data_IF_791864250110
#
_entry.id   IF_791864250110
#
_cell.length_a   1.000
_cell.length_b   1.000
_cell.length_c   1.000
_cell.angle_alpha   90.00
_cell.angle_beta   90.00
_cell.angle_gamma   90.00
#
_symmetry.space_group_name_H-M   'P 1'
#
loop_
_entity.id
_entity.type
_entity.pdbx_description
1 polymer ?
#
# COMPACT_ATOMS: atom_id res chain seq x y z
N UNK A 1 -0.74 6.09 -27.98
CA UNK A 1 -2.24 6.51 -27.32
C UNK A 1 -2.94 5.93 -28.45
N UNK A 2 -4.26 5.78 -28.50
CA UNK A 2 -5.19 5.14 -29.40
C UNK A 2 -7.08 6.34 -28.80
N UNK A 3 -7.60 6.46 -30.09
CA UNK A 3 -8.65 6.75 -30.08
C UNK A 3 -9.90 5.60 -30.11
N UNK A 4 -10.06 4.92 -28.66
CA UNK A 4 -11.07 3.77 -28.86
C UNK A 4 -12.51 4.49 -28.87
N UNK A 5 -13.63 3.53 -29.63
CA UNK A 5 -14.53 3.82 -29.99
C UNK A 5 -15.52 2.69 -29.17
N UNK A 6 -14.76 1.58 -29.16
CA UNK A 6 -15.22 0.13 -28.69
C UNK A 6 -14.80 -0.30 -27.07
N UNK A 7 -15.37 -0.94 -26.71
CA UNK A 7 -14.74 -1.59 -25.05
C UNK A 7 -13.55 -2.17 -25.62
N UNK A 8 -13.71 -3.10 -26.64
CA UNK A 8 -12.65 -3.97 -26.85
C UNK A 8 -11.20 -3.40 -27.54
N UNK A 9 -11.53 -2.14 -27.77
CA UNK A 9 -10.52 -1.19 -27.82
C UNK A 9 -9.48 -0.65 -26.58
N UNK A 10 -10.58 -0.46 -25.61
CA UNK A 10 -9.57 -0.12 -24.66
C UNK A 10 -9.28 -1.14 -23.50
N UNK A 11 -9.44 -2.56 -23.69
CA UNK A 11 -9.79 -3.95 -23.56
C UNK A 11 -8.01 -3.89 -24.16
N UNK A 12 -8.42 -3.91 -25.47
CA UNK A 12 -6.93 -4.79 -26.13
C UNK A 12 -5.55 -3.45 -25.40
N UNK A 13 -5.67 -2.20 -25.45
CA UNK A 13 -4.54 -1.22 -25.27
C UNK A 13 -4.26 -1.57 -23.36
N UNK A 14 -4.98 -1.87 -22.94
CA UNK A 14 -5.24 -2.06 -21.76
C UNK A 14 -4.28 -3.19 -21.23
N UNK A 15 -4.64 -4.65 -21.86
CA UNK A 15 -3.53 -5.45 -21.83
C UNK A 15 -1.98 -5.70 -22.38
N UNK A 16 -2.41 -5.00 -23.48
CA UNK A 16 -1.03 -4.55 -23.97
C UNK A 16 -0.06 -3.58 -22.88
N UNK A 17 -0.67 -3.03 -22.45
CA UNK A 17 0.20 -1.83 -21.24
C UNK A 17 0.52 -2.58 -20.20
N UNK A 18 -0.42 -3.57 -19.76
CA UNK A 18 0.28 -4.40 -18.82
C UNK A 18 1.03 -5.16 -19.00
N UNK A 19 1.16 -5.73 -20.39
CA UNK A 19 2.11 -6.79 -20.67
C UNK A 19 3.79 -5.58 -20.45
N UNK A 20 3.71 -5.03 -21.29
CA UNK A 20 4.80 -3.43 -21.18
C UNK A 20 5.22 -3.31 -19.87
N UNK A 21 4.85 -4.00 -18.48
CA UNK A 21 4.45 -3.72 -17.02
C UNK A 21 4.38 -1.93 -16.85
N UNK A 22 3.84 -1.27 -17.65
CA UNK A 22 3.56 -0.08 -17.39
C UNK A 22 2.66 0.07 -16.11
N UNK A 23 2.31 1.25 -15.32
CA UNK A 23 1.25 1.29 -14.57
C UNK A 23 -0.32 1.48 -14.87
N UNK A 24 -0.68 1.58 -16.14
CA UNK A 24 -2.37 1.45 -16.76
C UNK A 24 -2.43 2.26 -17.26
N UNK A 25 -3.83 2.66 -17.51
CA UNK A 25 -4.34 3.70 -18.34
C UNK A 25 -5.06 4.98 -18.03
N UNK A 26 -5.07 6.03 -18.98
CA UNK A 26 -5.87 6.82 -18.97
C UNK A 26 -7.03 7.20 -19.67
N UNK A 27 -8.26 7.11 -19.30
CA UNK A 27 -9.48 7.45 -20.76
C UNK A 27 -9.88 8.85 -20.57
N UNK A 28 -9.92 9.20 -21.46
CA UNK A 28 -10.14 10.68 -21.82
C UNK A 28 -11.26 11.25 -22.57
N UNK A 29 -12.23 11.60 -22.18
CA UNK A 29 -13.60 12.03 -22.64
C UNK A 29 -13.09 13.32 -23.70
N UNK A 30 -12.99 12.92 -24.97
CA UNK A 30 -12.88 14.08 -26.36
C UNK A 30 -13.21 15.08 -26.26
N UNK A 31 -14.74 15.21 -25.57
CA UNK A 31 -15.48 16.05 -25.75
C UNK A 31 -15.18 16.87 -24.49
N UNK A 32 -14.23 16.69 -23.64
CA UNK A 32 -14.25 17.10 -22.06
C UNK A 32 -13.34 18.43 -21.79
N UNK A 33 -13.32 19.66 -21.62
CA UNK A 33 -12.48 20.53 -21.35
C UNK A 33 -11.09 20.14 -19.79
N UNK A 34 -10.44 21.22 -20.27
CA UNK A 34 -9.36 21.21 -19.08
C UNK A 34 -9.98 21.97 -17.74
N UNK A 35 -9.92 21.20 -16.94
CA UNK A 35 -10.63 22.06 -15.63
C UNK A 35 -9.52 21.75 -14.41
N UNK A 36 -8.95 22.68 -14.03
CA UNK A 36 -8.17 22.85 -12.68
C UNK A 36 -8.80 22.39 -11.74
N UNK A 37 -8.26 20.88 -10.52
CA UNK A 37 -8.68 20.15 -10.12
C UNK A 37 -9.85 19.60 -10.30
N UNK A 38 -10.44 19.54 -11.39
CA UNK A 38 -11.29 18.76 -11.76
C UNK A 38 -11.37 17.22 -11.31
N UNK A 39 -12.05 16.41 -10.53
CA UNK A 39 -12.17 14.84 -10.12
C UNK A 39 -13.06 14.49 -10.98
N UNK A 40 -14.39 14.57 -11.61
CA UNK A 40 -15.78 14.72 -12.12
C UNK A 40 -15.54 13.26 -12.99
N UNK A 41 -14.49 12.84 -13.38
CA UNK A 41 -14.62 11.14 -13.85
C UNK A 41 -14.21 11.48 -15.62
N UNK A 42 -14.00 12.91 -15.82
CA UNK A 42 -14.07 13.12 -17.25
C UNK A 42 -12.61 12.63 -17.83
N UNK A 43 -12.25 12.14 -16.97
CA UNK A 43 -10.51 11.45 -16.84
C UNK A 43 -10.16 10.69 -15.72
N UNK A 44 -10.73 9.21 -16.21
CA UNK A 44 -10.62 8.01 -15.10
C UNK A 44 -8.78 7.32 -15.59
N UNK A 45 -8.42 7.06 -14.31
CA UNK A 45 -6.97 6.50 -14.36
C UNK A 45 -7.74 4.81 -13.86
N UNK A 46 -7.24 3.95 -15.54
CA UNK A 46 -7.41 2.45 -14.94
C UNK A 46 -5.97 1.64 -14.78
N UNK A 47 -6.12 1.38 -13.56
CA UNK A 47 -4.58 0.35 -13.42
C UNK A 47 -4.63 -0.91 -13.29
N UNK A 48 -4.07 -1.76 -12.97
CA UNK A 48 -4.33 -3.49 -12.87
C UNK A 48 -4.58 -3.41 -11.56
N UNK A 49 -3.94 -3.21 -10.34
CA UNK A 49 -4.99 -3.38 -9.67
C UNK A 49 -6.25 -3.10 -9.21
N UNK A 50 -6.96 -2.36 -9.84
CA UNK A 50 -8.03 -2.32 -9.99
C UNK A 50 -9.34 -3.22 -10.22
N UNK A 51 -8.53 -4.26 -10.86
CA UNK A 51 -9.54 -5.12 -11.84
C UNK A 51 -8.80 -6.29 -11.51
N UNK A 52 -7.45 -6.57 -10.53
CA UNK A 52 -6.84 -7.67 -9.83
C UNK A 52 -6.29 -7.52 -8.72
N UNK A 53 -6.72 -7.88 -7.58
CA UNK A 53 -5.72 -7.30 -5.98
C UNK A 53 -4.78 -7.86 -6.61
N UNK A 54 -3.79 -6.65 -6.33
CA UNK A 54 -2.22 -6.90 -6.22
C UNK A 54 -1.66 -8.25 -5.86
N UNK A 55 -0.66 -8.52 -5.89
CA UNK A 55 0.36 -9.47 -5.07
C UNK A 55 -0.24 -9.49 -3.63
N UNK A 56 -1.11 -9.93 -2.55
CA UNK A 56 -0.60 -9.54 -1.00
C UNK A 56 0.51 -10.22 -0.48
N UNK A 57 1.08 -9.63 0.62
CA UNK A 57 2.15 -10.00 1.26
C UNK A 57 1.98 -10.30 2.60
N UNK A 58 2.29 -11.36 3.56
CA UNK A 58 1.54 -11.92 4.30
C UNK A 58 3.27 -11.41 5.15
N UNK A 59 3.25 -10.26 6.18
CA UNK A 59 4.31 -9.62 7.08
C UNK A 59 3.93 -9.59 8.30
N UNK A 60 4.86 -9.26 9.38
CA UNK A 60 5.00 -9.27 10.70
C UNK A 60 5.40 -7.72 10.80
N UNK A 61 4.44 -7.56 11.98
CA UNK A 61 4.67 -6.07 12.73
C UNK A 61 6.07 -6.37 13.41
N UNK A 62 7.06 -5.31 13.32
CA UNK A 62 8.44 -5.20 13.78
C UNK A 62 8.03 -3.92 14.99
N UNK A 63 7.73 -3.41 14.64
CA UNK A 63 7.61 -2.03 15.35
C UNK A 63 6.72 -0.72 15.16
N UNK A 64 6.71 -0.04 15.65
CA UNK A 64 5.58 1.57 15.38
C UNK A 64 6.17 2.85 15.91
N UNK A 65 5.62 3.81 14.97
CA UNK A 65 5.62 5.08 15.17
C UNK A 65 4.55 5.99 16.12
N UNK A 66 4.30 6.74 16.81
CA UNK A 66 3.71 7.77 17.17
C UNK A 66 3.47 8.22 16.29
N UNK A 67 2.15 8.80 15.67
CA UNK A 67 1.42 9.97 15.19
C UNK A 67 1.18 11.01 15.62
N UNK A 68 0.73 11.85 15.11
CA UNK A 68 0.52 13.36 15.43
C UNK A 68 -1.24 13.67 15.06
N UNK A 69 -0.94 15.62 15.60
CA UNK A 69 -2.21 15.85 15.63
C UNK A 69 -3.62 15.14 16.46
N UNK A 70 -4.35 14.88 15.95
CA UNK A 70 -6.03 13.99 15.91
C UNK A 70 -5.22 12.80 16.96
N UNK A 71 -3.75 11.83 15.98
CA UNK A 71 -3.40 10.34 16.52
C UNK A 71 -2.53 10.73 17.62
N UNK A 72 -2.15 11.82 18.22
CA UNK A 72 -0.56 12.11 18.90
C UNK A 72 -0.89 11.38 20.45
N UNK A 73 0.23 10.41 20.58
CA UNK A 73 0.17 10.19 21.94
C UNK A 73 0.60 8.89 21.58
N UNK A 74 -0.24 7.99 20.46
CA UNK A 74 -0.64 6.60 20.11
C UNK A 74 -0.06 6.41 19.50
N UNK A 75 0.55 4.69 19.15
CA UNK A 75 0.76 4.11 17.69
C UNK A 75 -0.14 4.29 16.01
N UNK A 76 0.26 4.75 15.29
CA UNK A 76 -0.55 5.06 14.07
C UNK A 76 0.05 4.15 12.81
N UNK A 77 1.15 4.16 12.82
CA UNK A 77 1.78 3.47 11.36
C UNK A 77 2.78 2.29 12.09
N UNK A 78 2.62 1.14 11.76
CA UNK A 78 3.70 -0.17 11.90
C UNK A 78 4.57 -0.36 10.68
N UNK A 79 6.12 -0.48 11.66
CA UNK A 79 7.76 -0.94 11.05
C UNK A 79 7.10 -2.47 10.48
N UNK A 80 6.88 -2.74 9.25
CA UNK A 80 6.61 -4.25 8.81
C UNK A 80 7.68 -5.11 8.68
N UNK A 81 8.16 -7.01 9.04
CA UNK A 81 9.09 -6.76 8.72
C UNK A 81 9.34 -8.65 7.90
N UNK A 82 10.26 -9.07 7.10
CA UNK A 82 10.63 -10.45 6.86
C UNK A 82 10.99 -11.39 7.69
N UNK A 83 10.36 -12.80 7.54
CA UNK A 83 11.28 -13.69 8.15
C UNK A 83 12.48 -14.06 7.08
N UNK A 84 13.76 -14.22 7.68
CA UNK A 84 15.20 -14.58 6.89
C UNK A 84 13.90 -16.63 7.72
N UNK A 85 14.55 -16.82 5.93
CA UNK A 85 14.59 -18.49 6.03
C UNK A 85 14.78 -19.44 7.13
N UNK A 86 13.93 -19.80 8.21
CA UNK A 86 14.39 -20.56 9.07
C UNK A 86 15.02 -22.20 8.86
N UNK A 87 15.91 -22.57 9.64
CA UNK A 87 16.40 -23.87 9.53
C UNK A 87 15.45 -24.94 9.58
N UNK A 88 15.06 -26.27 8.98
CA UNK A 88 13.96 -27.12 8.90
C UNK A 88 13.62 -27.25 10.96
N UNK A 89 12.51 -27.14 10.70
CA UNK A 89 11.53 -27.34 12.23
C UNK A 89 12.01 -26.08 13.09
N UNK A 90 12.49 -25.33 12.78
CA UNK A 90 12.85 -24.36 13.79
C UNK A 90 12.13 -22.62 13.66
N UNK A 91 11.80 -21.96 14.27
CA UNK A 91 11.09 -20.33 13.89
C UNK A 91 12.13 -19.32 13.46
N UNK A 92 12.06 -18.51 12.75
CA UNK A 92 12.62 -17.32 12.19
C UNK A 92 13.46 -16.47 12.96
N UNK A 93 14.60 -16.28 13.35
CA UNK A 93 15.06 -16.07 14.41
C UNK A 93 15.39 -13.84 14.56
N UNK A 94 15.61 -13.78 12.81
CA UNK A 94 15.68 -12.74 12.20
C UNK A 94 14.99 -12.60 11.69
N UNK A 95 14.48 -11.16 11.39
CA UNK A 95 13.45 -10.39 10.82
C UNK A 95 14.16 -8.69 10.00
N UNK A 96 14.54 -8.94 8.50
CA UNK A 96 14.36 -7.66 7.83
C UNK A 96 13.34 -6.58 7.76
N UNK A 97 13.28 -5.55 7.92
CA UNK A 97 12.90 -4.46 7.91
C UNK A 97 12.22 -4.10 6.36
N UNK A 98 10.95 -4.00 5.76
CA UNK A 98 10.21 -4.07 4.62
C UNK A 98 10.39 -2.78 4.39
N UNK A 99 9.11 -2.34 5.21
CA UNK A 99 8.12 -1.21 4.91
C UNK A 99 7.71 -1.06 5.83
N UNK A 100 7.17 0.72 5.87
CA UNK A 100 6.54 1.24 7.04
C UNK A 100 5.00 1.27 6.26
N UNK A 101 3.42 0.57 7.04
CA UNK A 101 2.22 0.95 6.75
C UNK A 101 1.56 1.79 8.06
N UNK A 102 0.63 2.74 7.88
CA UNK A 102 -0.28 3.47 8.54
C UNK A 102 -1.47 3.97 7.48
N UNK A 103 -2.32 3.19 6.75
CA UNK A 103 -3.85 2.94 6.33
C UNK A 103 -3.53 2.14 5.73
N UNK A 104 -5.11 1.88 5.46
CA UNK A 104 -5.63 0.70 5.25
C UNK A 104 -6.72 -0.16 6.33
N UNK A 105 -6.50 0.20 7.94
CA UNK A 105 -7.21 -0.46 8.94
C UNK A 105 -8.23 1.34 9.01
N UNK A 106 -9.65 0.44 9.56
CA UNK A 106 -10.45 1.67 9.94
C UNK A 106 -9.82 2.22 11.16
N UNK A 107 -10.71 3.44 11.73
CA UNK A 107 -10.15 4.35 13.47
C UNK A 107 -10.21 2.44 14.16
N UNK A 108 -11.28 1.72 14.08
CA UNK A 108 -11.94 0.99 15.18
C UNK A 108 -10.71 -0.24 14.82
N UNK A 109 -10.34 -0.22 13.92
CA UNK A 109 -9.48 -1.29 13.56
C UNK A 109 -7.88 -1.37 14.30
N UNK A 110 -8.07 -0.02 13.67
CA UNK A 110 -6.42 0.74 14.39
C UNK A 110 -6.45 0.05 15.70
N UNK A 111 -7.27 1.20 16.77
CA UNK A 111 -7.13 1.14 17.94
C UNK A 111 -7.16 -0.63 19.05
N UNK A 112 -7.96 -1.03 18.03
CA UNK A 112 -7.79 -3.01 18.51
C UNK A 112 -6.95 -3.50 18.48
N UNK A 113 -6.03 -3.35 17.14
CA UNK A 113 -4.83 -3.60 16.64
C UNK A 113 -3.57 -3.01 17.99
N UNK A 114 -3.94 -1.91 18.33
CA UNK A 114 -2.80 -0.93 19.09
C UNK A 114 -3.01 -0.99 20.48
N UNK A 115 -4.81 -1.31 21.39
CA UNK A 115 -4.78 -1.86 22.61
C UNK A 115 -3.79 -3.21 22.49
N UNK A 116 -3.92 -4.13 21.59
CA UNK A 116 -3.58 -5.43 21.69
C UNK A 116 -2.09 -5.68 21.75
N UNK A 117 -1.36 -4.49 20.77
CA UNK A 117 0.32 -4.40 21.17
C UNK A 117 0.33 -3.90 21.68
N UNK A 118 -0.06 -2.82 22.51
CA UNK A 118 0.28 -2.06 23.74
C UNK A 118 2.03 -2.42 24.50
N UNK A 119 0.91 -3.97 25.32
CA UNK A 119 1.71 -4.41 26.13
C UNK A 119 3.09 -5.00 25.74
N UNK A 120 3.03 -5.10 24.40
CA UNK A 120 4.91 -5.57 24.03
C UNK A 120 5.40 -4.51 23.20
N UNK A 121 5.18 -3.34 22.93
CA UNK A 121 5.95 -2.07 23.42
C UNK A 121 7.02 -1.87 23.77
N UNK A 122 7.93 -1.83 22.85
CA UNK A 122 9.55 -1.59 23.99
C UNK A 122 10.01 -0.41 23.35
N UNK A 123 10.60 0.47 24.00
CA UNK A 123 11.30 1.56 23.48
C UNK A 123 12.31 1.35 22.41
N UNK A 124 12.50 1.55 21.34
CA UNK A 124 13.93 0.91 20.45
C UNK A 124 15.23 1.82 20.70
N UNK A 125 16.18 0.74 21.13
CA UNK A 125 17.34 1.20 22.00
C UNK A 125 18.34 0.44 21.02
N UNK A 126 18.87 1.42 20.20
CA UNK A 126 19.79 1.09 19.32
C UNK A 126 20.82 1.71 19.89
N UNK A 127 22.02 0.35 19.98
CA UNK A 127 23.07 1.35 20.86
C UNK A 127 23.63 1.93 19.92
N UNK A 128 23.89 3.11 20.27
CA UNK A 128 25.03 4.58 19.50
C UNK A 128 25.97 3.67 19.04
N UNK A 129 26.76 3.70 18.11
CA UNK A 129 28.04 3.22 18.21
C UNK A 129 28.74 4.44 18.33
N UNK A 130 29.07 4.73 19.39
CA UNK A 130 30.30 5.73 19.67
C UNK A 130 31.44 5.59 18.74
#
# INVERSE_FOLDING_TARGET
SIVARHLNDVERFFKETIENRDEGIVLKDLGSKWEPGDRSGKWLKVKPDYVRAGSDLDVLIIGGYYGSGRRGGEVSQFLLGLAERPSPNTYPRRFVSFCRVGTGLSDEELDELVMKLKPYFRKYEYPKKS
#
